data_IF_437297240998
#
_entry.id   IF_437297240998
#
_cell.length_a   1.000
_cell.length_b   1.000
_cell.length_c   1.000
_cell.angle_alpha   90.00
_cell.angle_beta   90.00
_cell.angle_gamma   90.00
#
_symmetry.space_group_name_H-M   'P 1'
#
loop_
_entity.id
_entity.type
_entity.pdbx_description
1 polymer ?
#
# COMPACT_ATOMS: atom_id res chain seq x y z
N UNK A 1 3.45 -3.84 14.91
CA UNK A 1 3.91 -2.54 13.93
C UNK A 1 4.40 -2.40 13.00
N UNK A 2 4.66 -1.84 12.22
CA UNK A 2 5.36 -1.63 10.90
C UNK A 2 6.69 -1.24 10.95
N UNK A 3 7.43 -0.48 12.09
CA UNK A 3 8.93 -0.03 12.71
C UNK A 3 9.17 -0.92 13.45
N UNK A 4 9.50 -2.74 13.00
CA UNK A 4 10.27 -3.15 14.04
C UNK A 4 10.80 -3.81 13.68
N UNK A 5 12.31 -4.22 14.71
CA UNK A 5 13.91 -4.74 13.97
C UNK A 5 13.60 -5.94 12.79
N UNK A 6 12.75 -7.06 13.48
CA UNK A 6 12.25 -7.83 12.34
C UNK A 6 11.88 -7.42 10.70
N UNK A 7 10.87 -6.57 10.87
CA UNK A 7 10.30 -5.92 9.79
C UNK A 7 11.33 -5.37 8.78
N UNK A 8 12.47 -4.46 9.24
CA UNK A 8 13.03 -3.77 8.72
C UNK A 8 14.26 -4.68 8.27
N UNK A 9 14.81 -5.78 8.51
CA UNK A 9 15.58 -6.69 8.52
C UNK A 9 15.30 -7.71 7.75
N UNK A 10 14.02 -7.82 7.50
CA UNK A 10 13.62 -8.77 6.34
C UNK A 10 13.63 -7.70 5.00
N UNK A 11 13.38 -6.25 4.89
CA UNK A 11 12.97 -5.67 4.07
C UNK A 11 14.57 -5.52 3.35
N UNK A 12 15.46 -4.93 4.24
CA UNK A 12 16.65 -4.60 4.22
C UNK A 12 17.35 -6.33 3.61
N UNK A 13 16.86 -7.20 3.79
CA UNK A 13 17.63 -9.20 3.38
C UNK A 13 16.64 -9.00 1.65
N UNK A 14 15.64 -8.60 1.44
CA UNK A 14 14.86 -8.67 0.09
C UNK A 14 15.56 -7.19 -0.61
N UNK A 15 16.18 -6.58 0.19
CA UNK A 15 16.66 -5.36 -1.19
C UNK A 15 15.96 -4.16 -1.48
N UNK A 16 14.89 -3.78 -0.03
CA UNK A 16 14.06 -2.75 -0.02
C UNK A 16 14.58 -2.35 1.10
N UNK A 17 14.20 -1.05 1.17
CA UNK A 17 14.79 0.53 1.49
C UNK A 17 13.26 1.17 1.66
N UNK A 18 13.59 1.26 3.37
CA UNK A 18 12.68 1.07 4.32
C UNK A 18 11.88 2.84 4.72
N UNK A 19 11.16 3.48 4.00
CA UNK A 19 11.36 4.70 4.04
C UNK A 19 9.94 4.90 5.63
N UNK A 20 9.71 3.76 6.15
CA UNK A 20 8.35 4.23 7.18
C UNK A 20 8.81 5.17 8.12
N UNK A 21 8.36 5.92 8.70
CA UNK A 21 8.93 6.64 9.82
C UNK A 21 9.38 5.79 11.28
N UNK A 22 10.37 5.75 11.69
CA UNK A 22 10.26 5.62 13.44
C UNK A 22 9.51 5.75 14.18
N UNK A 23 9.02 4.94 15.08
CA UNK A 23 8.13 5.20 16.26
C UNK A 23 8.84 6.11 16.99
N UNK A 24 8.14 7.18 17.88
CA UNK A 24 8.31 8.35 18.73
C UNK A 24 9.65 7.88 19.99
N UNK A 25 9.41 6.48 20.59
CA UNK A 25 10.08 5.97 21.58
C UNK A 25 11.17 5.19 21.65
N UNK A 26 11.82 5.17 19.89
CA UNK A 26 12.92 3.94 19.57
C UNK A 26 13.86 4.78 20.28
N UNK A 27 14.83 3.49 20.90
CA UNK A 27 16.23 4.03 21.45
C UNK A 27 17.23 4.78 20.33
N UNK A 28 16.78 4.68 19.26
CA UNK A 28 17.74 5.18 18.14
C UNK A 28 16.70 5.61 17.08
N UNK A 29 16.42 6.78 17.09
CA UNK A 29 16.01 7.21 15.96
C UNK A 29 16.72 6.99 14.54
N UNK A 30 16.19 6.46 13.42
CA UNK A 30 16.59 6.33 12.09
C UNK A 30 16.45 7.19 11.17
N UNK A 31 17.03 7.78 10.44
CA UNK A 31 16.43 8.81 9.25
C UNK A 31 15.74 8.08 7.95
N UNK A 32 14.91 8.54 7.76
CA UNK A 32 13.92 8.07 5.98
C UNK A 32 13.34 9.45 5.16
N UNK A 33 13.48 9.37 4.35
CA UNK A 33 12.60 10.20 3.49
C UNK A 33 11.39 10.72 3.52
N UNK A 34 11.43 11.74 4.40
CA UNK A 34 10.18 12.57 4.47
C UNK A 34 9.26 12.82 3.75
N UNK A 35 9.77 12.92 2.62
CA UNK A 35 9.15 13.48 1.10
C UNK A 35 8.84 12.29 0.37
N UNK A 36 9.43 11.10 0.16
CA UNK A 36 8.88 9.89 -0.04
C UNK A 36 7.97 9.34 0.70
N UNK A 37 8.34 9.71 2.17
CA UNK A 37 7.18 9.12 2.83
C UNK A 37 6.08 9.64 2.77
N UNK A 38 5.76 11.06 2.25
CA UNK A 38 4.30 12.24 2.07
C UNK A 38 3.34 11.14 0.48
N UNK A 39 4.48 10.63 -0.42
CA UNK A 39 4.21 10.37 -1.32
C UNK A 39 3.45 9.18 -1.17
N UNK A 40 2.99 8.07 -0.44
CA UNK A 40 2.25 6.96 -0.08
C UNK A 40 0.52 7.48 0.17
N UNK A 41 0.26 8.50 0.55
CA UNK A 41 -0.92 8.85 0.25
C UNK A 41 -1.90 8.85 -0.97
N UNK A 42 -1.23 8.64 -1.98
CA UNK A 42 -1.27 8.66 -3.52
C UNK A 42 -1.92 7.12 -3.03
N UNK A 43 -1.10 6.29 -3.02
CA UNK A 43 -1.56 4.93 -3.20
C UNK A 43 -2.67 4.31 -2.14
N UNK A 44 -2.40 5.18 -1.18
CA UNK A 44 -4.01 4.96 0.04
C UNK A 44 -4.95 5.29 -0.77
N UNK A 45 -4.95 6.58 -1.48
CA UNK A 45 -6.21 7.28 -1.96
C UNK A 45 -6.67 6.08 -2.79
N UNK A 46 -5.42 6.07 -3.98
CA UNK A 46 -6.16 4.61 -5.10
C UNK A 46 -7.24 3.27 -4.49
N UNK A 47 -6.45 2.96 -3.49
CA UNK A 47 -6.99 1.81 -2.48
C UNK A 47 -8.39 2.03 -1.96
N UNK A 48 -8.88 3.91 -1.84
CA UNK A 48 -9.87 4.17 -1.65
C UNK A 48 -10.67 3.99 -2.47
N UNK A 49 -10.54 4.85 -3.37
CA UNK A 49 -10.93 4.39 -4.95
C UNK A 49 -11.87 3.38 -5.42
N UNK A 50 -10.39 2.01 -4.75
CA UNK A 50 -11.01 0.97 -5.65
C UNK A 50 -12.27 0.29 -4.25
N UNK A 51 -11.68 0.57 -3.28
CA UNK A 51 -12.97 0.03 -1.94
C UNK A 51 -14.29 0.61 -2.47
N UNK A 52 -14.45 2.24 -3.10
CA UNK A 52 -15.61 2.48 -3.22
C UNK A 52 -16.77 1.66 -3.73
N UNK A 53 -15.75 1.09 -4.85
CA UNK A 53 -16.41 -0.14 -5.93
C UNK A 53 -17.16 -1.39 -4.57
N UNK A 54 -18.38 -1.57 -3.85
CA UNK A 54 -19.09 -2.52 -2.84
C UNK A 54 -18.58 -3.68 -3.26
N UNK A 55 -18.63 -4.30 -4.78
CA UNK A 55 -18.22 -5.70 -5.23
C UNK A 55 -16.97 -5.93 -4.94
N UNK A 56 -15.95 -5.00 -5.09
CA UNK A 56 -14.57 -5.59 -4.47
C UNK A 56 -14.56 -5.23 -3.28
N UNK A 57 -15.14 -4.34 -2.62
CA UNK A 57 -15.04 -4.16 -0.72
C UNK A 57 -15.44 -5.38 -0.31
N UNK A 58 -16.28 -5.96 -0.40
CA UNK A 58 -16.82 -6.96 0.19
C UNK A 58 -16.69 -8.51 -0.27
N UNK A 59 -15.94 -8.35 -1.72
CA UNK A 59 -15.43 -9.66 -2.41
C UNK A 59 -16.70 -10.03 -2.67
N UNK A 60 -17.87 -10.01 -3.16
CA UNK A 60 -18.94 -10.69 -3.68
C UNK A 60 -19.06 -11.92 -4.77
N UNK A 61 -17.83 -12.04 -5.80
CA UNK A 61 -17.21 -12.62 -6.18
C UNK A 61 -16.96 -13.95 -5.32
N UNK A 62 -17.45 -15.01 -6.31
CA UNK A 62 -17.15 -16.44 -5.40
C UNK A 62 -15.48 -16.98 -5.72
N UNK A 63 -15.45 -16.53 -7.13
CA UNK A 63 -14.01 -17.06 -7.91
C UNK A 63 -13.03 -16.05 -7.28
N UNK A 64 -11.86 -16.64 -6.78
CA UNK A 64 -10.85 -16.17 -6.87
C UNK A 64 -10.24 -15.47 -8.37
N UNK A 65 -10.47 -16.16 -9.42
CA UNK A 65 -10.03 -14.92 -11.00
C UNK A 65 -11.02 -14.52 -11.12
N UNK A 66 -12.12 -14.14 -11.21
CA UNK A 66 -13.40 -13.30 -10.97
C UNK A 66 -13.23 -11.60 -10.19
N UNK A 67 -12.83 -12.22 -9.33
CA UNK A 67 -12.44 -10.87 -8.08
C UNK A 67 -11.00 -10.11 -9.18
N UNK A 68 -10.26 -10.90 -8.90
CA UNK A 68 -8.56 -10.49 -9.63
C UNK A 68 -9.13 -9.88 -10.91
N UNK A 69 -9.68 -10.08 -12.06
CA UNK A 69 -10.73 -9.66 -13.15
C UNK A 69 -10.98 -8.32 -12.64
N UNK A 70 -11.80 -8.18 -11.65
CA UNK A 70 -12.54 -7.23 -11.25
C UNK A 70 -11.75 -5.73 -10.73
N UNK A 71 -10.85 -6.68 -10.09
CA UNK A 71 -9.55 -5.73 -9.52
C UNK A 71 -8.84 -5.23 -10.88
N UNK A 72 -8.47 -5.82 -11.83
CA UNK A 72 -7.70 -5.26 -12.92
C UNK A 72 -8.75 -4.40 -13.73
N UNK A 73 -10.20 -4.55 -14.05
CA UNK A 73 -10.70 -3.68 -14.66
C UNK A 73 -11.08 -2.42 -13.76
N UNK A 74 -11.15 -2.60 -12.68
CA UNK A 74 -11.20 -1.09 -11.72
C UNK A 74 -9.93 -0.59 -11.43
N UNK A 75 -8.89 -1.16 -11.76
CA UNK A 75 -7.34 -0.35 -11.59
C UNK A 75 -7.25 0.20 -12.94
N UNK A 76 -7.67 -0.28 -13.82
CA UNK A 76 -7.61 0.15 -15.37
C UNK A 76 -8.55 1.78 -15.55
N UNK A 77 -9.96 1.36 -15.40
CA UNK A 77 -11.15 2.38 -15.11
C UNK A 77 -10.39 3.80 -14.27
N UNK A 78 -9.70 3.47 -13.03
CA UNK A 78 -9.03 4.68 -12.49
C UNK A 78 -7.86 5.23 -13.44
N UNK A 79 -6.89 4.48 -13.93
CA UNK A 79 -6.02 4.79 -14.77
C UNK A 79 -6.40 5.66 -15.84
N UNK A 80 -7.53 5.38 -16.86
CA UNK A 80 -7.99 6.12 -17.86
C UNK A 80 -8.86 7.35 -17.16
N UNK A 81 -8.92 7.30 -15.97
CA UNK A 81 -9.96 9.03 -15.39
C UNK A 81 -8.96 9.66 -15.05
N UNK A 82 -7.58 9.67 -15.02
CA UNK A 82 -6.31 10.33 -14.86
C UNK A 82 -5.53 10.82 -15.94
N UNK A 83 -5.92 10.05 -17.43
CA UNK A 83 -5.67 10.59 -18.43
C UNK A 83 -6.43 11.22 -19.13
#
# INVERSE_FOLDING_TARGET
GYDTNSILEQAARQGMTSVIPPRKRRRVQRDYDRHLYKLRHLVENTFLHIKRWRGIATRYTKNATSFLAAVHIRCLAIWLSFS
#
